data_IF_100594052369
#
_entry.id   IF_100594052369
#
_cell.length_a   1.000
_cell.length_b   1.000
_cell.length_c   1.000
_cell.angle_alpha   90.00
_cell.angle_beta   90.00
_cell.angle_gamma   90.00
#
_symmetry.space_group_name_H-M   'P 1'
#
loop_
_entity.id
_entity.type
_entity.pdbx_description
1 polymer ?
#
# COMPACT_ATOMS: atom_id res chain seq x y z
N UNK A 1 67.68 -2.02 -53.72
CA UNK A 1 66.57 -3.33 -53.10
C UNK A 1 65.55 -2.45 -52.41
N UNK A 2 64.25 -2.90 -53.59
CA UNK A 2 62.76 -2.27 -53.91
C UNK A 2 62.20 -2.95 -52.37
N UNK A 3 61.59 -1.57 -51.51
CA UNK A 3 60.52 -1.74 -50.66
C UNK A 3 59.19 -2.09 -51.12
N UNK A 4 58.52 -3.10 -50.94
CA UNK A 4 57.53 -3.72 -51.42
C UNK A 4 56.59 -3.55 -50.09
N UNK A 5 56.41 -2.79 -49.37
CA UNK A 5 55.62 -2.49 -48.38
C UNK A 5 55.24 -0.96 -48.00
N UNK A 6 53.55 -1.33 -48.52
CA UNK A 6 52.02 -0.77 -47.77
C UNK A 6 50.49 -1.19 -48.23
N UNK A 7 50.75 -1.74 -49.86
CA UNK A 7 49.60 -2.29 -50.19
C UNK A 7 48.82 -3.42 -49.58
N UNK A 8 50.13 -4.04 -49.70
CA UNK A 8 49.29 -5.48 -49.46
C UNK A 8 49.15 -5.98 -47.93
N UNK A 9 49.46 -5.43 -46.65
CA UNK A 9 49.42 -4.92 -45.25
C UNK A 9 47.70 -4.14 -45.44
N UNK A 10 47.40 -3.33 -46.13
CA UNK A 10 46.48 -2.72 -45.93
C UNK A 10 45.02 -2.91 -46.53
N UNK A 11 45.38 -4.14 -47.71
CA UNK A 11 44.26 -5.33 -48.02
C UNK A 11 43.92 -6.89 -46.65
N UNK A 12 45.28 -7.07 -45.90
CA UNK A 12 45.30 -7.89 -45.37
C UNK A 12 44.42 -7.09 -43.89
N UNK A 13 44.72 -6.24 -43.60
CA UNK A 13 43.63 -5.39 -42.54
C UNK A 13 42.43 -4.89 -42.81
N UNK A 14 41.80 -4.82 -44.36
CA UNK A 14 40.56 -4.71 -44.58
C UNK A 14 39.90 -6.44 -44.13
N UNK A 15 40.51 -7.22 -44.83
CA UNK A 15 40.21 -8.59 -44.60
C UNK A 15 39.64 -9.08 -43.17
N UNK A 16 40.81 -8.97 -42.54
CA UNK A 16 40.25 -9.08 -41.09
C UNK A 16 39.42 -8.41 -40.55
N UNK A 17 39.47 -6.92 -40.55
CA UNK A 17 38.58 -5.66 -40.33
C UNK A 17 37.07 -6.64 -40.72
N UNK A 18 36.63 -7.21 -41.71
CA UNK A 18 35.45 -7.69 -42.35
C UNK A 18 35.07 -8.82 -41.59
N UNK A 19 36.25 -9.99 -41.32
CA UNK A 19 35.77 -11.10 -40.94
C UNK A 19 35.15 -10.73 -39.57
N UNK A 20 35.94 -9.43 -38.61
CA UNK A 20 36.09 -9.27 -37.39
C UNK A 20 34.24 -8.86 -37.18
N UNK A 21 33.53 -7.85 -38.28
CA UNK A 21 32.61 -7.28 -38.20
C UNK A 21 31.54 -8.78 -38.20
N UNK A 22 32.04 -9.47 -39.60
CA UNK A 22 31.07 -10.83 -39.40
C UNK A 22 30.81 -11.68 -38.33
N UNK A 23 32.04 -11.81 -37.47
CA UNK A 23 31.93 -11.97 -35.95
C UNK A 23 31.13 -11.45 -35.06
N UNK A 24 30.84 -10.38 -35.14
CA UNK A 24 30.28 -9.19 -34.12
C UNK A 24 28.77 -9.41 -34.76
N UNK A 25 28.35 -9.27 -35.97
CA UNK A 25 27.24 -9.94 -36.29
C UNK A 25 26.66 -11.05 -35.95
N UNK A 26 27.35 -12.26 -35.87
CA UNK A 26 27.08 -13.47 -35.68
C UNK A 26 26.95 -13.61 -33.80
N UNK A 27 27.85 -12.60 -33.34
CA UNK A 27 27.31 -12.74 -31.66
C UNK A 27 26.35 -11.52 -31.29
N UNK A 28 26.03 -10.67 -32.24
CA UNK A 28 25.03 -9.82 -31.78
C UNK A 28 23.20 -10.33 -32.21
N UNK A 29 23.48 -11.50 -33.12
CA UNK A 29 22.17 -12.46 -33.66
C UNK A 29 22.43 -13.59 -32.81
N UNK A 30 23.07 -13.91 -32.39
CA UNK A 30 23.36 -15.37 -30.90
C UNK A 30 22.40 -14.31 -29.76
N UNK A 31 23.30 -12.85 -29.18
CA UNK A 31 22.83 -12.23 -28.14
C UNK A 31 21.19 -11.77 -28.17
N UNK A 32 20.80 -11.38 -29.69
CA UNK A 32 19.32 -11.10 -29.59
C UNK A 32 18.42 -12.48 -29.75
N UNK A 33 18.75 -13.27 -30.40
CA UNK A 33 17.63 -14.56 -29.93
C UNK A 33 17.86 -14.91 -28.63
N UNK A 34 18.95 -14.71 -28.13
CA UNK A 34 18.77 -15.32 -26.25
C UNK A 34 17.49 -14.15 -25.76
N UNK A 35 17.83 -13.46 -25.97
CA UNK A 35 17.00 -12.27 -25.62
C UNK A 35 15.92 -12.16 -25.85
N UNK A 36 15.21 -12.89 -27.02
CA UNK A 36 13.91 -12.85 -27.76
C UNK A 36 13.21 -13.97 -27.13
N UNK A 37 14.46 -14.66 -26.80
CA UNK A 37 14.02 -16.57 -25.85
C UNK A 37 13.57 -15.79 -23.92
N UNK A 38 14.39 -15.54 -23.66
CA UNK A 38 13.69 -14.87 -22.32
C UNK A 38 12.62 -13.73 -22.24
N UNK A 39 12.31 -13.01 -23.33
CA UNK A 39 11.10 -12.47 -22.87
C UNK A 39 10.04 -13.41 -23.42
N UNK A 40 9.89 -14.20 -24.51
CA UNK A 40 9.22 -15.19 -24.71
C UNK A 40 9.13 -15.62 -23.11
N UNK A 41 9.66 -16.07 -22.39
CA UNK A 41 9.46 -17.27 -21.25
C UNK A 41 8.86 -16.33 -20.00
N UNK A 42 9.21 -14.82 -20.31
CA UNK A 42 9.18 -14.46 -18.97
C UNK A 42 7.22 -14.05 -19.29
N UNK A 43 7.33 -13.78 -20.57
CA UNK A 43 5.97 -13.55 -20.75
C UNK A 43 4.58 -14.52 -20.42
N UNK A 44 5.68 -15.80 -21.11
CA UNK A 44 4.50 -16.93 -20.72
C UNK A 44 4.16 -17.35 -19.17
N UNK A 45 5.25 -16.54 -18.65
CA UNK A 45 5.32 -17.05 -16.79
C UNK A 45 4.49 -16.41 -16.38
N UNK A 46 4.36 -14.87 -16.43
CA UNK A 46 3.41 -13.63 -16.18
C UNK A 46 2.21 -14.49 -16.52
N UNK A 47 1.39 -14.96 -17.74
CA UNK A 47 0.64 -15.50 -18.36
C UNK A 47 0.29 -16.67 -17.37
N UNK A 48 1.03 -17.49 -17.16
CA UNK A 48 0.49 -18.64 -16.32
C UNK A 48 0.02 -18.14 -14.75
N UNK A 49 0.78 -17.64 -14.53
CA UNK A 49 0.42 -16.86 -12.76
C UNK A 49 -0.51 -15.94 -12.80
N UNK A 50 -0.72 -15.48 -13.88
CA UNK A 50 -1.81 -14.61 -13.91
C UNK A 50 -3.67 -15.37 -14.10
N UNK A 51 -3.38 -16.26 -15.52
CA UNK A 51 -4.40 -17.68 -15.45
C UNK A 51 -4.38 -18.28 -13.64
N UNK A 52 -3.22 -18.40 -13.20
CA UNK A 52 -3.47 -19.26 -11.91
C UNK A 52 -4.31 -18.16 -10.71
N UNK A 53 -4.15 -17.08 -10.94
CA UNK A 53 -5.15 -16.39 -9.97
C UNK A 53 -6.28 -16.02 -10.32
N UNK A 54 -6.69 -15.80 -11.57
CA UNK A 54 -8.12 -15.83 -12.18
C UNK A 54 -8.61 -17.30 -11.65
N UNK A 55 -7.79 -18.33 -12.01
CA UNK A 55 -8.26 -19.60 -11.04
C UNK A 55 -8.96 -19.56 -9.74
N UNK A 56 -7.59 -19.07 -9.03
CA UNK A 56 -7.83 -19.14 -7.28
C UNK A 56 -9.04 -17.89 -6.63
N UNK A 57 -9.37 -16.66 -8.05
CA UNK A 57 -10.56 -15.87 -7.63
C UNK A 57 -11.42 -16.53 -8.01
N UNK A 58 -11.76 -17.27 -9.06
CA UNK A 58 -12.88 -18.08 -9.54
C UNK A 58 -13.31 -18.93 -7.84
N UNK A 59 -12.02 -19.62 -7.99
CA UNK A 59 -12.50 -20.75 -6.77
C UNK A 59 -12.82 -20.42 -5.45
N UNK A 60 -12.46 -18.95 -5.09
CA UNK A 60 -12.37 -18.40 -3.50
C UNK A 60 -13.99 -17.21 -4.01
N UNK A 61 -14.48 -16.82 -4.52
CA UNK A 61 -15.54 -16.12 -5.14
C UNK A 61 -15.06 -14.62 -4.68
N UNK A 62 -13.66 -14.66 -5.04
CA UNK A 62 -12.90 -13.26 -4.93
C UNK A 62 -13.53 -12.64 -6.02
N UNK A 63 -14.65 -11.46 -6.54
CA UNK A 63 -15.26 -11.13 -7.43
C UNK A 63 -14.62 -9.42 -7.12
N UNK A 64 -14.34 -8.77 -8.23
CA UNK A 64 -14.22 -6.90 -7.99
C UNK A 64 -15.44 -6.74 -7.44
N UNK A 65 -16.57 -7.35 -7.87
CA UNK A 65 -18.11 -6.61 -7.07
C UNK A 65 -17.49 -6.69 -5.52
N UNK A 66 -17.51 -7.71 -5.12
CA UNK A 66 -17.02 -7.86 -4.03
C UNK A 66 -16.30 -7.20 -2.88
N UNK A 67 -15.37 -6.59 -3.54
CA UNK A 67 -14.64 -5.56 -2.84
C UNK A 67 -14.80 -4.40 -2.82
N UNK A 68 -16.15 -4.00 -3.60
CA UNK A 68 -17.12 -2.86 -3.76
C UNK A 68 -18.09 -2.93 -2.72
N UNK A 69 -18.52 -4.15 -2.33
CA UNK A 69 -20.05 -4.28 -1.69
C UNK A 69 -18.99 -4.38 -0.05
N UNK A 70 -17.81 -4.74 -0.10
CA UNK A 70 -17.18 -4.47 1.45
C UNK A 70 -17.00 -3.43 1.61
N UNK A 71 -16.38 -2.09 0.62
CA UNK A 71 -16.20 -1.17 0.99
C UNK A 71 -17.42 -0.25 1.04
N UNK A 72 -18.46 -0.96 0.52
CA UNK A 72 -19.61 0.03 0.76
C UNK A 72 -20.25 -0.25 2.57
N UNK A 73 -20.18 -1.46 2.56
CA UNK A 73 -20.74 -2.34 4.07
C UNK A 73 -20.01 -1.87 5.20
N UNK A 74 -18.99 -0.70 4.53
CA UNK A 74 -17.94 -0.64 5.64
C UNK A 74 -18.04 1.02 5.63
N UNK A 75 -18.88 1.41 7.09
CA UNK A 75 -18.81 3.21 6.96
C UNK A 75 -17.87 3.68 8.75
N UNK A 76 -17.53 4.99 8.61
CA UNK A 76 -17.13 5.41 9.72
C UNK A 76 -16.11 4.23 10.11
N UNK A 77 -15.50 4.59 11.71
CA UNK A 77 -15.05 3.90 12.46
C UNK A 77 -14.78 2.44 11.87
N UNK A 78 -15.26 1.75 11.61
CA UNK A 78 -15.40 0.37 10.82
C UNK A 78 -14.30 0.18 9.61
N UNK A 79 -14.78 1.11 9.00
CA UNK A 79 -14.00 1.11 7.53
C UNK A 79 -12.68 1.67 7.95
N UNK A 80 -11.78 2.72 8.81
CA UNK A 80 -10.75 2.80 9.24
C UNK A 80 -10.04 2.24 9.61
N UNK A 81 -10.51 0.85 10.56
CA UNK A 81 -9.86 0.37 11.54
C UNK A 81 -10.00 -1.14 10.51
N UNK A 82 -10.29 -1.54 9.28
CA UNK A 82 -10.78 -2.46 8.24
C UNK A 82 -9.43 -1.60 7.41
N UNK A 83 -9.49 -0.64 6.76
CA UNK A 83 -8.45 -0.21 5.48
C UNK A 83 -6.67 -0.57 6.94
N UNK A 84 -6.73 -0.04 7.89
CA UNK A 84 -5.42 0.08 8.64
C UNK A 84 -4.96 -2.00 9.01
N UNK A 85 -5.79 -2.31 9.18
CA UNK A 85 -5.74 -3.92 9.40
C UNK A 85 -4.84 -4.47 7.98
N UNK A 86 -5.58 -4.06 6.74
CA UNK A 86 -4.90 -4.71 5.47
C UNK A 86 -3.45 -3.86 5.34
N UNK A 87 -2.97 -2.78 5.72
CA UNK A 87 -2.13 -2.12 5.28
C UNK A 87 -0.76 -2.49 6.71
N UNK A 88 -1.49 -2.88 7.87
CA UNK A 88 -0.63 -3.20 8.78
C UNK A 88 0.31 -1.99 9.68
N UNK A 89 0.63 -1.77 10.58
CA UNK A 89 1.42 -1.65 11.75
C UNK A 89 1.67 -0.27 10.88
N UNK A 90 0.75 1.06 11.20
CA UNK A 90 0.93 2.62 10.41
C UNK A 90 1.63 3.56 10.95
N UNK A 91 2.02 4.52 10.88
CA UNK A 91 3.02 5.26 11.64
C UNK A 91 2.38 6.62 11.67
N UNK A 92 0.84 6.58 10.60
CA UNK A 92 0.09 7.53 10.16
C UNK A 92 -1.06 7.94 11.40
N UNK A 93 -1.20 9.18 11.48
CA UNK A 93 -2.17 10.27 12.01
C UNK A 93 -3.49 9.05 12.52
N UNK A 94 -4.08 8.75 13.37
CA UNK A 94 -5.52 8.44 13.76
C UNK A 94 -6.69 9.10 13.21
N UNK A 95 -7.15 9.24 12.48
CA UNK A 95 -8.38 9.59 11.76
C UNK A 95 -9.30 9.84 13.21
N UNK A 96 -10.25 11.17 12.75
CA UNK A 96 -11.03 11.78 14.37
C UNK A 96 -12.20 10.87 14.52
N UNK A 97 -12.86 10.07 13.86
CA UNK A 97 -14.22 9.39 13.84
C UNK A 97 -13.41 7.74 14.51
N UNK A 98 -11.78 7.34 14.02
CA UNK A 98 -11.35 6.44 14.80
C UNK A 98 -10.91 6.97 16.15
N UNK A 99 -10.54 7.76 16.14
CA UNK A 99 -10.34 8.38 17.37
C UNK A 99 -11.10 8.50 18.50
N UNK A 100 -12.89 9.34 18.43
CA UNK A 100 -13.76 8.85 18.93
C UNK A 100 -14.04 7.53 19.25
N UNK A 101 -14.29 6.79 18.14
CA UNK A 101 -14.59 5.69 19.30
C UNK A 101 -13.57 4.62 19.87
N UNK A 102 -12.37 5.05 19.95
CA UNK A 102 -10.96 4.54 20.79
C UNK A 102 -11.48 4.59 21.99
N UNK A 103 -11.40 6.15 22.34
CA UNK A 103 -11.77 7.12 23.58
C UNK A 103 -12.78 6.56 23.88
N UNK A 104 -14.01 6.29 23.68
CA UNK A 104 -14.98 6.12 24.31
C UNK A 104 -15.36 4.54 24.43
N UNK A 105 -14.41 3.77 23.47
CA UNK A 105 -14.52 2.44 24.22
C UNK A 105 -13.87 1.78 24.94
N UNK A 106 -13.11 2.67 24.64
CA UNK A 106 -11.37 2.68 26.54
C UNK A 106 -12.36 3.28 27.65
N UNK A 107 -13.41 4.43 27.67
CA UNK A 107 -13.80 4.40 28.57
C UNK A 107 -14.96 3.99 29.40
N UNK A 108 -15.43 3.35 28.48
CA UNK A 108 -16.70 1.96 28.96
C UNK A 108 -16.28 1.02 29.48
N UNK A 109 -15.07 0.59 29.05
CA UNK A 109 -14.37 -0.64 29.21
C UNK A 109 -12.94 -1.55 28.68
N UNK A 110 -11.90 -0.70 29.21
CA UNK A 110 -10.25 -0.81 28.78
C UNK A 110 -10.32 -2.38 28.45
N UNK A 111 -10.63 -3.53 28.97
CA UNK A 111 -10.80 -4.63 28.93
C UNK A 111 -11.48 -5.20 27.37
N UNK A 112 -12.73 -4.41 27.41
CA UNK A 112 -13.33 -4.83 26.18
C UNK A 112 -12.52 -3.68 25.04
N UNK A 113 -11.92 -2.85 25.09
CA UNK A 113 -10.78 -2.18 24.42
C UNK A 113 -10.00 -3.09 23.71
N UNK A 114 -9.07 -3.60 24.85
CA UNK A 114 -8.08 -4.58 24.84
C UNK A 114 -8.52 -5.64 23.73
N UNK A 115 -9.60 -6.11 24.36
CA UNK A 115 -10.31 -7.08 23.34
C UNK A 115 -10.34 -6.97 21.92
N UNK A 116 -11.05 -5.97 21.47
CA UNK A 116 -11.53 -5.10 20.03
C UNK A 116 -10.02 -5.34 19.59
N UNK A 117 -9.12 -4.74 20.29
CA UNK A 117 -7.84 -4.24 20.00
C UNK A 117 -6.90 -5.51 18.68
N UNK A 118 -7.21 -6.41 20.02
CA UNK A 118 -6.17 -7.48 19.79
C UNK A 118 -7.11 -8.66 18.21
N UNK A 119 -8.36 -8.39 17.83
CA UNK A 119 -9.18 -8.74 17.13
C UNK A 119 -8.72 -8.37 15.85
N UNK A 120 -8.77 -7.30 15.91
CA UNK A 120 -8.06 -6.10 14.42
C UNK A 120 -6.88 -5.82 14.37
N UNK A 121 -5.91 -7.24 15.03
CA UNK A 121 -4.69 -6.91 14.65
C UNK A 121 -4.14 -5.83 15.09
N UNK A 122 -3.94 -5.39 16.36
CA UNK A 122 -3.62 -3.96 16.17
C UNK A 122 -3.77 -2.97 16.13
N UNK A 123 -4.90 -2.75 15.11
CA UNK A 123 -4.82 -1.94 14.31
C UNK A 123 -5.79 -0.70 14.65
N UNK A 124 -5.93 -0.94 15.93
CA UNK A 124 -6.61 0.51 17.27
C UNK A 124 -5.27 0.90 18.31
N UNK A 125 -5.60 2.04 18.26
CA UNK A 125 -4.38 2.83 19.55
C UNK A 125 -4.13 2.08 20.59
N UNK A 126 -3.10 2.35 21.21
CA UNK A 126 -2.65 2.21 23.06
C UNK A 126 -3.63 2.46 23.69
N UNK A 127 -3.50 2.11 24.78
CA UNK A 127 -4.32 2.62 25.66
C UNK A 127 -2.82 3.59 26.33
N UNK A 128 -1.93 3.75 26.22
CA UNK A 128 -0.86 4.37 26.61
C UNK A 128 -1.21 5.90 25.38
N UNK A 129 -1.86 5.88 24.16
CA UNK A 129 -1.57 6.72 23.01
C UNK A 129 -3.34 7.53 23.46
N UNK A 130 -4.69 6.65 23.61
CA UNK A 130 -5.58 6.96 24.03
C UNK A 130 -5.30 7.80 25.84
N UNK A 131 -4.35 8.15 26.79
CA UNK A 131 -4.14 8.46 27.83
C UNK A 131 -3.42 9.52 27.56
N UNK A 132 -2.37 9.92 26.27
CA UNK A 132 -2.60 10.88 25.83
C UNK A 132 -2.98 12.01 25.09
N UNK A 133 -3.95 11.87 24.82
CA UNK A 133 -5.13 12.31 24.08
C UNK A 133 -6.17 12.32 24.81
N UNK A 134 -6.38 12.35 25.97
CA UNK A 134 -6.68 12.85 27.05
C UNK A 134 -5.95 13.96 28.17
N UNK A 135 -4.60 13.72 27.97
CA UNK A 135 -3.79 14.66 28.39
C UNK A 135 -3.88 16.58 27.74
N UNK A 136 -4.60 16.24 26.63
CA UNK A 136 -4.58 17.56 26.10
C UNK A 136 -6.04 18.56 26.69
N UNK A 137 -7.21 17.81 27.44
CA UNK A 137 -8.16 18.44 28.02
C UNK A 137 -7.70 19.41 29.32
N UNK A 138 -7.96 20.20 29.39
CA UNK A 138 -7.47 21.35 30.69
C UNK A 138 -8.49 21.20 31.68
N UNK A 139 -7.70 20.06 32.63
CA UNK A 139 -8.71 19.67 33.94
C UNK A 139 -8.28 20.84 34.95
N UNK A 140 -7.58 21.50 34.80
CA UNK A 140 -7.51 22.42 36.33
C UNK A 140 -8.92 22.70 36.94
N UNK A 141 -8.49 23.14 38.49
CA UNK A 141 -9.27 22.62 39.44
C UNK A 141 -10.36 23.99 38.66
N UNK A 142 -12.09 22.84 39.25
CA UNK A 142 -13.11 23.98 38.78
C UNK A 142 -13.93 23.63 37.72
N UNK A 143 -15.00 24.48 37.55
CA UNK A 143 -15.70 23.61 36.25
C UNK A 143 -15.11 23.70 34.91
N UNK A 144 -15.18 22.27 34.53
CA UNK A 144 -14.85 22.35 32.98
C UNK A 144 -15.18 23.05 31.91
N UNK A 145 -14.43 23.76 31.38
CA UNK A 145 -15.29 24.78 30.49
C UNK A 145 -15.80 24.14 29.15
N UNK A 146 -14.97 22.97 28.53
CA UNK A 146 -15.63 21.56 27.58
C UNK A 146 -16.96 21.53 27.83
N UNK A 147 -17.53 21.30 29.36
CA UNK A 147 -18.59 20.92 29.31
C UNK A 147 -19.60 21.89 29.46
N UNK A 148 -19.02 23.10 29.85
CA UNK A 148 -20.24 24.25 29.90
C UNK A 148 -20.43 24.34 28.50
N UNK A 149 -19.35 24.74 26.87
CA UNK A 149 -19.15 24.72 25.70
C UNK A 149 -20.52 23.65 25.22
N UNK A 150 -20.46 21.86 25.40
CA UNK A 150 -20.95 21.07 25.31
C UNK A 150 -22.54 21.56 25.82
N UNK A 151 -22.61 22.06 26.84
CA UNK A 151 -24.26 22.19 27.77
C UNK A 151 -24.97 23.19 26.78
N UNK A 152 -24.38 24.69 26.27
CA UNK A 152 -23.94 25.38 25.42
C UNK A 152 -24.67 25.21 24.07
N UNK A 153 -24.03 24.32 23.31
CA UNK A 153 -24.25 23.70 21.64
C UNK A 153 -26.04 23.29 22.17
N UNK A 154 -26.04 22.10 23.19
CA UNK A 154 -27.51 21.17 23.53
C UNK A 154 -28.22 22.00 23.35
N UNK A 155 -27.94 22.92 24.41
CA UNK A 155 -29.36 24.22 24.58
C UNK A 155 -29.51 24.90 23.17
N UNK A 156 -28.71 25.36 22.16
CA UNK A 156 -28.83 25.85 20.97
C UNK A 156 -29.60 24.87 19.85
N UNK A 157 -29.07 23.74 19.72
CA UNK A 157 -29.74 22.29 19.51
C UNK A 157 -31.33 21.87 19.59
N UNK A 158 -31.34 22.13 20.85
CA UNK A 158 -32.51 22.28 21.20
C UNK A 158 -33.68 23.28 20.43
N UNK A 159 -33.29 24.63 20.82
CA UNK A 159 -34.19 25.79 20.34
C UNK A 159 -34.16 25.94 18.58
N UNK A 160 -33.04 25.08 18.15
CA UNK A 160 -33.35 24.96 16.39
C UNK A 160 -34.54 24.34 16.27
N UNK A 161 -34.55 23.21 17.11
CA UNK A 161 -35.39 22.18 16.82
C UNK A 161 -36.74 22.28 17.32
N UNK A 162 -37.34 23.04 17.95
CA UNK A 162 -37.95 23.75 18.39
C UNK A 162 -39.39 22.89 19.48
N UNK A 163 -38.07 22.43 20.51
CA UNK A 163 -38.86 21.40 22.01
C UNK A 163 -38.80 23.01 22.74
#
# INVERSE_FOLDING_TARGET
>A
MWGTLPVVTSQLRKKRNIQHMKDTIIKQRKMLHNQRTKIRYYKNRVKTQQQFLDMLKRKFHMCSSSESELKASLSGSAAQIFQRMLRGPLTQKYDPVLRSFAVTLAFYSPKAYNYVKDIFNKSLPDLSTISKWYKSINGSPGFTKEALKALKIIKYEANTKGW
#
